data_IF_714376010837
#
_entry.id   IF_714376010837
#
_cell.length_a   1.000
_cell.length_b   1.000
_cell.length_c   1.000
_cell.angle_alpha   90.00
_cell.angle_beta   90.00
_cell.angle_gamma   90.00
#
_symmetry.space_group_name_H-M   'P 1'
#
loop_
_entity.id
_entity.type
_entity.pdbx_description
1 polymer ?
#
# COMPACT_ATOMS: atom_id res chain seq x y z
N UNK A 1 -46.36 14.14 19.51
CA UNK A 1 -45.57 14.14 17.94
C UNK A 1 -44.10 14.52 18.59
N UNK A 2 -43.25 13.60 19.32
CA UNK A 2 -42.21 14.47 19.64
C UNK A 2 -40.90 12.58 19.06
N UNK A 3 -41.53 12.27 18.10
CA UNK A 3 -40.27 10.90 17.83
C UNK A 3 -39.54 11.48 16.21
N UNK A 4 -39.98 12.56 15.80
CA UNK A 4 -39.31 12.85 14.30
C UNK A 4 -38.25 13.46 14.37
N UNK A 5 -37.47 14.02 15.84
CA UNK A 5 -36.08 14.68 16.07
C UNK A 5 -35.26 13.98 16.11
N UNK A 6 -35.56 12.81 16.64
CA UNK A 6 -34.47 11.42 17.34
C UNK A 6 -34.09 10.57 15.97
N UNK A 7 -34.51 10.85 15.03
CA UNK A 7 -34.01 9.69 13.63
C UNK A 7 -33.33 10.54 13.02
N UNK A 8 -33.11 12.45 13.01
CA UNK A 8 -32.34 13.15 12.19
C UNK A 8 -31.38 13.37 13.16
N UNK A 9 -31.24 13.71 13.74
CA UNK A 9 -29.73 13.48 14.98
C UNK A 9 -28.36 12.29 14.52
N UNK A 10 -29.59 10.91 15.07
CA UNK A 10 -29.12 9.48 14.36
C UNK A 10 -28.06 9.28 13.39
N UNK A 11 -29.25 10.14 12.25
CA UNK A 11 -28.23 9.81 11.06
C UNK A 11 -27.70 10.25 10.79
N UNK A 12 -27.25 11.90 11.32
CA UNK A 12 -25.98 12.43 11.09
C UNK A 12 -24.96 12.02 11.24
N UNK A 13 -24.51 11.36 12.81
CA UNK A 13 -23.84 11.30 13.41
C UNK A 13 -23.39 9.83 13.10
N UNK A 14 -24.13 8.46 12.57
CA UNK A 14 -23.83 7.43 11.36
C UNK A 14 -23.13 7.81 10.24
N UNK A 15 -23.55 9.45 9.37
CA UNK A 15 -22.60 9.34 8.37
C UNK A 15 -21.40 9.95 8.59
N UNK A 16 -21.32 10.64 9.51
CA UNK A 16 -20.05 11.34 10.08
C UNK A 16 -18.98 10.05 10.52
N UNK A 17 -19.59 9.12 11.31
CA UNK A 17 -18.91 7.53 11.50
C UNK A 17 -18.64 6.90 9.95
N UNK A 18 -18.90 7.02 8.94
CA UNK A 18 -18.72 6.39 7.80
C UNK A 18 -17.87 7.14 6.98
N UNK A 19 -18.32 8.53 7.14
CA UNK A 19 -16.98 9.41 6.50
C UNK A 19 -15.99 9.54 7.34
N UNK A 20 -15.70 9.34 8.50
CA UNK A 20 -14.43 8.91 8.80
C UNK A 20 -13.47 7.81 8.57
N UNK A 21 -14.33 6.92 8.80
CA UNK A 21 -14.00 5.30 8.86
C UNK A 21 -13.29 5.13 7.51
N UNK A 22 -14.32 5.79 6.72
CA UNK A 22 -13.83 5.58 4.94
C UNK A 22 -12.82 6.36 4.75
N UNK A 23 -12.51 7.49 5.25
CA UNK A 23 -11.32 8.45 4.92
C UNK A 23 -9.94 7.98 5.76
N UNK A 24 -10.26 7.21 6.60
CA UNK A 24 -9.08 6.64 7.45
C UNK A 24 -8.95 4.86 6.69
N UNK A 25 -9.49 4.60 6.03
CA UNK A 25 -9.62 3.23 5.35
C UNK A 25 -8.58 3.51 4.31
N UNK A 26 -9.05 4.72 3.47
CA UNK A 26 -8.41 5.39 2.23
C UNK A 26 -7.06 5.55 2.44
N UNK A 27 -6.72 6.08 3.51
CA UNK A 27 -5.54 6.56 3.99
C UNK A 27 -4.46 5.45 3.91
N UNK A 28 -4.79 4.32 5.01
CA UNK A 28 -4.08 3.02 5.17
C UNK A 28 -4.25 2.64 3.87
N UNK A 29 -4.93 2.22 2.93
CA UNK A 29 -5.13 1.19 1.79
C UNK A 29 -3.53 2.11 1.03
N UNK A 30 -3.86 3.53 1.26
CA UNK A 30 -3.18 4.12 0.09
C UNK A 30 -1.98 4.41 0.24
N UNK A 31 -1.06 4.25 2.02
CA UNK A 31 -0.17 4.34 2.28
C UNK A 31 0.58 2.57 2.38
N UNK A 32 0.04 1.54 2.77
CA UNK A 32 0.21 0.26 1.89
C UNK A 32 0.58 0.14 1.26
N UNK A 33 -0.73 0.62 -0.24
CA UNK A 33 0.06 0.47 -2.01
C UNK A 33 1.27 0.92 -2.19
N UNK A 34 1.40 2.61 -1.46
CA UNK A 34 2.77 3.23 -1.84
C UNK A 34 3.96 2.07 -1.36
N UNK A 35 3.96 1.48 -0.17
CA UNK A 35 5.01 1.10 0.69
C UNK A 35 5.19 -0.19 -0.39
N UNK A 36 4.03 -1.12 -0.76
CA UNK A 36 4.16 -2.62 -1.49
C UNK A 36 4.89 -2.51 -2.99
N UNK A 37 4.49 -0.98 -3.64
CA UNK A 37 4.64 0.12 -4.87
C UNK A 37 6.69 0.20 -4.79
N UNK A 38 7.04 0.86 -3.73
CA UNK A 38 8.34 0.96 -3.47
C UNK A 38 9.07 -0.73 -2.75
N UNK A 39 8.19 -1.10 -1.98
CA UNK A 39 9.37 -2.90 -1.78
C UNK A 39 9.51 -3.14 -3.05
N UNK A 40 8.03 -3.54 -4.23
CA UNK A 40 8.95 -4.33 -5.75
C UNK A 40 9.62 -3.35 -6.38
N UNK A 41 9.96 -2.11 -6.69
CA UNK A 41 10.41 -1.51 -7.54
C UNK A 41 11.93 -1.87 -6.94
N UNK A 42 12.05 -1.72 -5.37
CA UNK A 42 13.53 -1.96 -5.10
C UNK A 42 14.03 -3.19 -5.55
N UNK A 43 13.21 -4.12 -4.79
CA UNK A 43 13.31 -5.72 -5.27
C UNK A 43 13.57 -5.93 -6.72
N UNK A 44 13.05 -4.80 -7.49
CA UNK A 44 13.53 -5.05 -9.10
C UNK A 44 14.96 -4.63 -9.76
N UNK A 45 15.10 -3.29 -8.55
CA UNK A 45 16.66 -2.82 -8.96
C UNK A 45 17.25 -3.48 -8.12
N UNK A 46 17.58 -4.26 -7.34
CA UNK A 46 18.00 -5.26 -6.42
C UNK A 46 18.28 -6.26 -7.53
N UNK A 47 17.09 -6.83 -8.19
CA UNK A 47 17.06 -8.33 -9.16
C UNK A 47 18.28 -7.40 -10.31
N UNK A 48 17.90 -6.43 -10.79
CA UNK A 48 18.71 -5.97 -12.08
C UNK A 48 20.37 -6.22 -11.47
N UNK A 49 20.82 -4.69 -10.47
CA UNK A 49 21.98 -4.91 -9.66
C UNK A 49 22.94 -6.65 -9.43
N UNK A 50 22.51 -6.99 -9.49
CA UNK A 50 23.04 -8.79 -8.99
C UNK A 50 23.08 -9.16 -10.17
N UNK A 51 22.00 -9.19 -11.43
CA UNK A 51 22.15 -9.81 -12.28
C UNK A 51 23.31 -9.04 -13.11
N UNK A 52 23.84 -7.59 -13.03
CA UNK A 52 25.07 -7.29 -13.94
C UNK A 52 26.00 -7.21 -12.80
N UNK A 53 26.25 -7.67 -11.22
CA UNK A 53 27.06 -7.89 -10.76
C UNK A 53 27.82 -9.75 -11.19
N UNK A 54 26.54 -10.31 -10.96
CA UNK A 54 27.03 -11.94 -12.00
C UNK A 54 27.65 -11.71 -13.41
N UNK A 55 27.16 -10.81 -14.24
CA UNK A 55 28.08 -10.76 -15.79
C UNK A 55 29.17 -10.19 -15.65
N UNK A 56 29.32 -9.24 -14.63
CA UNK A 56 30.63 -8.70 -14.83
C UNK A 56 31.68 -8.98 -15.36
N UNK A 57 32.24 -9.84 -14.60
CA UNK A 57 33.09 -10.79 -14.82
C UNK A 57 33.42 -10.66 -16.57
N UNK A 58 32.35 -12.10 -16.74
CA UNK A 58 32.26 -12.49 -18.80
C UNK A 58 31.78 -11.31 -19.28
N UNK A 59 30.77 -10.20 -18.72
CA UNK A 59 30.87 -9.03 -19.89
C UNK A 59 31.85 -8.96 -19.78
N UNK A 60 32.53 -8.27 -19.24
CA UNK A 60 34.06 -7.60 -18.87
C UNK A 60 35.11 -8.28 -20.36
N UNK A 61 35.40 -9.65 -20.18
CA UNK A 61 36.50 -10.13 -21.14
C UNK A 61 35.42 -10.37 -21.93
N UNK A 62 34.47 -10.12 -22.49
CA UNK A 62 33.54 -9.73 -23.66
C UNK A 62 33.58 -8.83 -24.36
N UNK A 63 33.69 -7.19 -23.56
CA UNK A 63 34.07 -6.58 -23.87
C UNK A 63 35.69 -6.02 -24.28
N UNK A 64 36.42 -6.78 -23.57
CA UNK A 64 37.90 -6.57 -23.98
C UNK A 64 38.40 -7.45 -25.25
N UNK A 65 37.72 -8.77 -25.59
CA UNK A 65 37.70 -9.26 -26.35
C UNK A 65 37.11 -9.08 -27.70
N UNK A 66 36.01 -7.77 -28.03
CA UNK A 66 35.23 -7.53 -28.82
C UNK A 66 34.33 -8.73 -29.53
N UNK A 67 33.71 -9.23 -28.27
CA UNK A 67 33.23 -10.57 -28.56
C UNK A 67 31.76 -10.12 -28.52
N UNK A 68 31.05 -9.90 -29.80
CA UNK A 68 29.86 -8.78 -29.53
C UNK A 68 28.91 -10.43 -29.19
N UNK A 69 28.89 -11.32 -29.65
CA UNK A 69 27.84 -12.69 -29.74
C UNK A 69 27.81 -12.55 -28.27
N UNK A 70 28.91 -12.85 -27.03
CA UNK A 70 28.88 -12.89 -26.23
C UNK A 70 27.91 -11.77 -25.33
N UNK A 71 28.35 -10.71 -25.40
CA UNK A 71 27.83 -9.46 -25.44
C UNK A 71 26.02 -9.34 -25.56
N UNK A 72 25.72 -10.30 -26.43
CA UNK A 72 24.34 -10.06 -27.15
C UNK A 72 23.63 -11.37 -26.47
N UNK A 73 24.33 -12.13 -25.68
CA UNK A 73 23.62 -13.61 -25.08
C UNK A 73 23.13 -12.95 -23.77
N UNK A 74 24.31 -12.46 -22.78
CA UNK A 74 24.59 -11.68 -21.67
C UNK A 74 23.32 -10.53 -21.85
N UNK A 75 23.10 -9.72 -22.48
CA UNK A 75 21.85 -8.80 -22.64
C UNK A 75 20.73 -9.80 -23.11
N UNK A 76 20.55 -10.54 -23.64
CA UNK A 76 19.38 -11.04 -23.44
C UNK A 76 18.51 -11.70 -22.60
N UNK A 77 19.93 -12.05 -21.59
CA UNK A 77 19.40 -12.73 -20.30
C UNK A 77 18.68 -11.73 -19.38
N UNK A 78 18.56 -10.06 -19.49
CA UNK A 78 17.99 -8.95 -18.70
C UNK A 78 16.65 -9.23 -19.13
N UNK A 79 16.65 -9.79 -20.48
CA UNK A 79 14.70 -10.12 -20.40
C UNK A 79 14.02 -10.73 -19.51
N UNK A 80 14.98 -12.37 -18.69
CA UNK A 80 14.32 -12.46 -17.66
C UNK A 80 13.82 -12.06 -16.58
N UNK A 81 14.56 -10.63 -16.35
CA UNK A 81 14.09 -9.46 -15.22
C UNK A 81 12.74 -9.12 -15.56
N UNK A 82 12.53 -8.43 -16.53
CA UNK A 82 11.54 -7.76 -17.23
C UNK A 82 11.06 -7.09 -18.74
N UNK A 83 9.59 -7.20 -18.45
CA UNK A 83 9.11 -7.46 -20.06
C UNK A 83 9.27 -5.88 -20.80
N UNK A 84 9.84 -5.30 -20.55
CA UNK A 84 10.90 -3.89 -21.38
C UNK A 84 11.53 -3.54 -20.76
N UNK A 85 12.54 -3.93 -21.23
CA UNK A 85 13.86 -3.37 -20.52
C UNK A 85 14.52 -2.44 -21.95
N UNK A 86 15.94 -1.85 -21.86
CA UNK A 86 16.77 -1.33 -22.68
C UNK A 86 18.45 -1.98 -21.67
N UNK A 87 19.09 -2.57 -22.57
CA UNK A 87 20.50 -2.91 -21.92
C UNK A 87 21.36 -2.13 -22.82
N UNK A 88 22.64 -1.39 -22.56
CA UNK A 88 23.39 -0.98 -23.42
C UNK A 88 25.24 -1.52 -22.68
N UNK A 89 25.91 -1.70 -23.61
CA UNK A 89 27.04 -1.56 -23.07
C UNK A 89 27.96 -1.10 -24.18
N UNK A 90 29.05 -0.09 -23.48
CA UNK A 90 29.52 0.78 -23.70
C UNK A 90 31.21 0.30 -23.14
N UNK A 91 31.83 0.43 -24.33
CA UNK A 91 33.75 0.69 -24.26
C UNK A 91 34.27 1.59 -23.62
N UNK A 92 35.53 1.17 -23.22
CA UNK A 92 35.92 2.24 -22.26
C UNK A 92 35.78 3.45 -23.14
N UNK A 93 35.88 3.82 -24.30
CA UNK A 93 36.07 5.72 -25.23
C UNK A 93 34.35 5.94 -24.88
N UNK A 94 33.89 5.37 -24.41
CA UNK A 94 32.25 5.77 -24.32
C UNK A 94 31.22 5.23 -25.36
N UNK A 95 32.42 4.26 -26.67
CA UNK A 95 31.48 4.03 -27.85
C UNK A 95 30.51 2.63 -27.50
N UNK A 96 29.33 2.79 -28.02
CA UNK A 96 27.92 2.14 -27.54
C UNK A 96 28.86 0.98 -28.71
N UNK A 97 29.05 -0.32 -27.92
CA UNK A 97 29.39 -2.04 -28.56
C UNK A 97 28.58 -2.79 -28.79
N UNK A 98 26.86 -2.87 -28.17
CA UNK A 98 25.34 -3.26 -28.29
C UNK A 98 24.43 -2.31 -27.52
N UNK A 99 23.47 -2.51 -27.88
CA UNK A 99 22.12 -2.23 -27.26
C UNK A 99 21.46 -3.08 -27.80
N UNK A 100 20.68 -4.04 -26.93
CA UNK A 100 19.48 -4.22 -26.67
C UNK A 100 18.19 -4.21 -25.92
N UNK A 101 17.23 -3.62 -26.97
CA UNK A 101 16.08 -3.16 -26.27
C UNK A 101 15.04 -4.28 -26.51
N UNK A 102 14.45 -4.63 -25.29
CA UNK A 102 13.02 -5.47 -25.30
C UNK A 102 12.15 -4.48 -24.73
N UNK A 103 11.69 -3.57 -25.95
CA UNK A 103 10.58 -3.15 -25.64
C UNK A 103 9.03 -3.46 -26.28
N UNK A 104 8.34 -4.31 -25.69
CA UNK A 104 6.72 -4.53 -25.66
C UNK A 104 6.09 -3.26 -26.38
N UNK A 105 6.26 -3.34 -27.52
CA UNK A 105 5.31 -2.54 -28.77
C UNK A 105 4.75 -1.79 -28.02
N UNK A 106 5.78 -0.46 -27.33
CA UNK A 106 5.01 1.00 -27.21
C UNK A 106 6.67 1.80 -27.73
N UNK A 107 6.14 2.31 -28.95
CA UNK A 107 7.27 3.66 -29.65
C UNK A 107 8.31 3.90 -29.25
N UNK A 108 8.99 4.16 -30.46
CA UNK A 108 10.39 4.59 -30.46
C UNK A 108 11.07 5.41 -28.66
N UNK A 109 12.48 5.18 -28.28
CA UNK A 109 13.08 5.14 -27.70
C UNK A 109 13.46 6.71 -27.35
N UNK A 110 12.68 8.15 -28.66
CA UNK A 110 12.64 9.42 -27.88
C UNK A 110 11.58 9.77 -26.95
N UNK A 111 10.76 9.38 -26.56
CA UNK A 111 9.64 9.70 -26.08
C UNK A 111 9.35 8.41 -24.10
N UNK A 112 10.36 8.63 -23.71
CA UNK A 112 10.41 7.17 -22.46
C UNK A 112 10.07 8.77 -21.38
N UNK A 113 9.09 8.34 -20.95
CA UNK A 113 8.72 9.12 -19.48
C UNK A 113 9.80 8.46 -18.58
N UNK A 114 10.66 9.26 -17.88
CA UNK A 114 11.45 8.98 -16.92
C UNK A 114 10.74 8.59 -15.73
N UNK A 115 9.53 8.71 -15.66
CA UNK A 115 8.66 8.45 -14.01
C UNK A 115 8.38 7.15 -14.12
N UNK A 116 8.48 6.20 -15.18
CA UNK A 116 8.10 4.64 -15.31
C UNK A 116 8.99 3.79 -15.90
N UNK A 117 10.16 4.20 -15.15
CA UNK A 117 11.71 3.50 -15.79
C UNK A 117 12.42 4.01 -14.51
N UNK A 118 13.69 3.06 -14.32
CA UNK A 118 14.52 3.34 -13.48
C UNK A 118 16.00 2.65 -13.83
N UNK A 119 16.79 3.31 -13.92
CA UNK A 119 18.73 3.20 -14.71
C UNK A 119 19.36 2.75 -13.73
N UNK A 120 20.08 1.55 -14.19
CA UNK A 120 21.24 1.22 -13.35
C UNK A 120 22.35 1.37 -13.82
N UNK A 121 23.56 1.69 -13.56
CA UNK A 121 24.46 1.81 -14.79
C UNK A 121 25.96 1.62 -13.91
N UNK A 122 26.52 0.71 -14.16
CA UNK A 122 27.79 0.33 -13.60
C UNK A 122 29.60 0.16 -14.70
N UNK A 123 30.61 0.92 -13.81
CA UNK A 123 31.84 0.97 -15.24
C UNK A 123 32.20 -0.84 -14.47
N UNK A 124 32.72 -1.21 -15.56
CA UNK A 124 33.61 -2.32 -15.47
C UNK A 124 35.13 -2.37 -15.21
N UNK A 125 35.45 -2.54 -14.30
CA UNK A 125 36.69 -2.40 -13.98
C UNK A 125 37.46 -3.59 -13.17
N UNK A 126 38.88 -4.07 -14.14
CA UNK A 126 39.70 -5.26 -13.73
C UNK A 126 40.30 -4.59 -12.81
N UNK A 127 40.96 -3.77 -12.34
CA UNK A 127 41.76 -3.00 -11.59
C UNK A 127 43.45 -3.81 -12.17
N UNK A 128 43.79 -4.49 -11.55
CA UNK A 128 44.98 -5.39 -11.73
C UNK A 128 44.92 -7.12 -11.50
N UNK A 129 43.92 -7.52 -12.67
CA UNK A 129 43.70 -9.06 -12.32
C UNK A 129 43.70 -9.70 -13.41
N UNK A 130 44.31 -10.72 -13.60
CA UNK A 130 44.96 -11.87 -14.27
C UNK A 130 44.20 -13.20 -14.38
N UNK A 131 43.38 -13.39 -15.51
CA UNK A 131 42.53 -14.48 -16.00
C UNK A 131 43.20 -15.82 -16.57
N UNK A 132 42.76 -16.84 -16.14
CA UNK A 132 43.44 -17.66 -16.68
C UNK A 132 41.99 -18.71 -17.71
N UNK A 133 42.21 -18.58 -18.80
CA UNK A 133 40.69 -18.91 -19.59
C UNK A 133 41.47 -19.94 -20.67
N UNK A 134 41.70 -21.28 -20.79
CA UNK A 134 41.79 -22.21 -21.82
C UNK A 134 43.50 -22.28 -21.97
N UNK A 135 43.73 -22.36 -20.89
CA UNK A 135 45.43 -21.99 -20.22
C UNK A 135 45.95 -20.98 -20.53
N UNK A 136 45.84 -20.06 -21.63
CA UNK A 136 46.16 -18.60 -21.76
C UNK A 136 46.00 -18.04 -20.44
N UNK A 137 46.81 -17.13 -20.14
CA UNK A 137 46.88 -15.94 -19.28
C UNK A 137 46.68 -14.87 -19.91
N UNK A 138 45.53 -14.28 -19.98
CA UNK A 138 44.73 -13.31 -19.54
C UNK A 138 44.93 -11.37 -18.66
N UNK A 139 45.79 -10.85 -19.35
CA UNK A 139 46.11 -9.70 -18.30
C UNK A 139 45.03 -8.73 -18.95
N UNK A 140 44.22 -8.32 -18.15
CA UNK A 140 43.05 -7.29 -18.25
C UNK A 140 43.22 -6.13 -17.18
N UNK A 141 43.46 -5.30 -17.52
CA UNK A 141 44.27 -4.29 -16.67
C UNK A 141 43.12 -2.74 -16.91
N UNK A 142 42.20 -1.71 -15.44
CA UNK A 142 41.43 -0.63 -15.73
C UNK A 142 40.39 -0.99 -16.33
N UNK A 143 39.93 -0.11 -16.51
CA UNK A 143 38.39 0.28 -16.87
C UNK A 143 38.30 -0.32 -18.06
N UNK A 144 37.74 -1.61 -18.72
CA UNK A 144 37.23 -2.35 -20.05
C UNK A 144 35.71 -1.21 -20.26
N UNK A 145 35.27 -1.12 -19.59
CA UNK A 145 33.62 -0.67 -20.00
C UNK A 145 32.75 0.09 -19.12
N UNK A 146 31.47 -0.10 -19.64
CA UNK A 146 30.27 0.36 -18.75
C UNK A 146 29.19 -0.68 -19.38
N UNK A 147 27.80 -0.94 -18.12
CA UNK A 147 27.18 -1.32 -18.38
C UNK A 147 25.83 -0.52 -17.89
N UNK A 148 24.93 -0.19 -19.04
CA UNK A 148 23.43 0.48 -18.48
C UNK A 148 22.41 -0.35 -18.69
N UNK A 149 21.68 -0.29 -17.68
CA UNK A 149 20.28 -1.07 -17.91
C UNK A 149 19.10 -0.08 -17.62
N UNK A 150 18.32 -0.20 -18.53
CA UNK A 150 16.67 0.51 -18.11
C UNK A 150 15.67 -0.04 -18.26
N UNK A 151 15.02 -0.07 -17.14
CA UNK A 151 13.66 -1.13 -16.63
C UNK A 151 12.53 -0.57 -16.46
N UNK A 152 11.36 -0.73 -17.45
CA UNK A 152 10.14 -0.69 -16.90
C UNK A 152 9.61 -1.03 -15.72
N UNK A 153 9.17 0.05 -14.91
CA UNK A 153 8.27 0.28 -13.80
C UNK A 153 6.60 -0.44 -14.08
N UNK A 154 6.37 0.06 -15.16
CA UNK A 154 4.93 -0.13 -15.88
C UNK A 154 4.16 -1.22 -15.23
N UNK A 155 4.71 -2.56 -15.52
CA UNK A 155 3.55 -4.08 -15.04
C UNK A 155 3.72 -3.46 -13.36
N UNK A 156 4.47 -3.09 -12.70
CA UNK A 156 4.58 -3.15 -11.50
C UNK A 156 3.13 -1.97 -10.75
N UNK A 157 3.40 -0.66 -11.35
CA UNK A 157 2.20 0.08 -11.47
C UNK A 157 1.15 -0.42 -11.58
N UNK A 158 0.72 -0.80 -12.88
CA UNK A 158 -0.38 -1.54 -13.35
C UNK A 158 -0.83 -2.66 -12.37
N UNK A 159 -0.16 -3.68 -11.86
CA UNK A 159 -0.79 -4.29 -10.90
C UNK A 159 -1.13 -3.65 -9.50
N UNK A 160 0.03 -2.87 -8.96
CA UNK A 160 -0.76 -2.12 -7.56
C UNK A 160 -1.88 -1.33 -7.94
N UNK A 161 -1.85 -0.46 -9.13
CA UNK A 161 -3.11 -0.49 -9.48
C UNK A 161 -4.22 -1.41 -9.67
N UNK A 162 -4.24 -2.26 -10.40
CA UNK A 162 -5.15 -3.32 -10.47
C UNK A 162 -5.49 -3.85 -8.44
N UNK A 163 -4.48 -3.92 -7.95
CA UNK A 163 -4.92 -4.40 -6.79
C UNK A 163 -5.74 -3.12 -5.28
N UNK A 164 -5.08 -1.92 -5.49
CA UNK A 164 -5.98 -0.76 -5.23
C UNK A 164 -7.27 -0.81 -5.62
N UNK A 165 -7.46 -1.27 -6.96
CA UNK A 165 -9.33 -1.43 -7.85
C UNK A 165 -9.91 -2.32 -6.35
N UNK A 166 -9.26 -3.60 -6.73
CA UNK A 166 -9.81 -4.45 -5.63
C UNK A 166 -10.15 -4.74 -4.32
N UNK A 167 -8.90 -3.62 -3.46
CA UNK A 167 -8.38 -3.29 -2.17
C UNK A 167 -9.97 -2.38 -1.76
N UNK A 168 -10.11 -1.33 -2.55
CA UNK A 168 -10.77 -0.04 -2.01
C UNK A 168 -12.25 -1.30 -2.61
N UNK A 169 -12.99 -1.94 -3.39
CA UNK A 169 -13.61 -2.45 -3.67
C UNK A 169 -14.33 -3.61 -2.44
N UNK A 170 -12.90 -4.38 -1.58
CA UNK A 170 -13.31 -5.27 -0.98
C UNK A 170 -13.70 -4.10 0.38
N UNK A 171 -12.73 -3.21 0.29
CA UNK A 171 -12.97 -2.51 1.98
C UNK A 171 -14.37 -1.61 1.84
N UNK A 172 -14.50 -1.02 0.79
CA UNK A 172 -16.09 -0.48 0.66
C UNK A 172 -17.19 -1.48 1.07
N UNK A 173 -17.14 -2.71 0.49
CA UNK A 173 -18.22 -4.05 0.26
C UNK A 173 -17.76 -4.37 2.01
N UNK A 174 -16.67 -4.28 2.75
CA UNK A 174 -16.59 -4.22 4.22
C UNK A 174 -17.29 -3.26 5.07
N UNK A 175 -16.97 -2.14 4.46
CA UNK A 175 -17.52 -1.03 5.52
C UNK A 175 -19.08 -0.89 5.70
N UNK A 176 -19.57 -1.27 4.36
CA UNK A 176 -21.41 -1.20 4.38
C UNK A 176 -21.79 -2.62 5.34
N UNK A 177 -21.17 -3.85 4.81
CA UNK A 177 -21.59 -4.77 5.87
C UNK A 177 -21.69 -4.63 7.52
N UNK A 178 -20.33 -3.82 7.70
CA UNK A 178 -20.04 -3.84 9.08
C UNK A 178 -20.97 -2.87 9.79
N UNK A 179 -21.03 -1.16 8.93
CA UNK A 179 -22.01 -0.46 9.32
C UNK A 179 -23.72 -1.23 9.59
N UNK A 180 -23.71 -1.65 8.40
CA UNK A 180 -25.42 -2.90 8.45
C UNK A 180 -25.47 -3.31 9.84
N UNK A 181 -24.78 -4.16 10.41
CA UNK A 181 -24.53 -5.01 11.11
C UNK A 181 -24.65 -4.43 12.77
N UNK A 182 -23.59 -3.41 13.30
CA UNK A 182 -23.54 -2.07 14.04
C UNK A 182 -25.03 -1.68 13.77
N UNK A 183 -25.87 -1.04 13.08
CA UNK A 183 -26.83 -0.39 12.64
C UNK A 183 -28.28 -1.66 13.68
N UNK A 184 -28.25 -2.96 13.31
CA UNK A 184 -29.02 -4.28 13.85
C UNK A 184 -28.52 -3.86 15.14
N UNK A 185 -27.19 -4.27 15.60
CA UNK A 185 -26.96 -4.58 16.95
C UNK A 185 -27.72 -3.12 17.86
N UNK A 186 -26.89 -1.92 17.86
CA UNK A 186 -27.59 -1.03 18.01
C UNK A 186 -29.42 -0.55 18.42
N UNK A 187 -29.77 -1.19 17.28
CA UNK A 187 -31.53 -1.11 17.33
C UNK A 187 -31.80 -2.16 18.36
N UNK A 188 -31.24 -3.18 17.95
CA UNK A 188 -31.31 -4.83 19.14
C UNK A 188 -31.23 -4.44 20.41
N UNK A 189 -30.13 -3.28 20.94
CA UNK A 189 -29.37 -3.64 22.21
C UNK A 189 -29.97 -2.54 22.90
N UNK A 190 -29.76 -0.97 22.03
CA UNK A 190 -29.72 0.59 22.91
C UNK A 190 -31.16 0.54 22.39
N UNK A 191 -31.81 0.63 21.63
CA UNK A 191 -33.42 1.23 21.48
C UNK A 191 -34.46 0.01 22.12
N UNK A 192 -34.01 -0.97 22.45
CA UNK A 192 -34.88 -2.32 23.29
C UNK A 192 -35.09 -1.73 24.64
N UNK A 193 -34.00 -1.68 25.21
CA UNK A 193 -33.33 -1.01 26.26
C UNK A 193 -34.01 0.53 27.11
N UNK A 194 -33.59 1.67 26.21
CA UNK A 194 -34.50 2.61 26.36
C UNK A 194 -35.86 2.70 26.19
N UNK A 195 -36.66 1.68 25.76
CA UNK A 195 -38.04 1.32 25.52
C UNK A 195 -38.20 1.03 26.58
N UNK A 196 -37.63 -0.18 26.91
CA UNK A 196 -38.32 -0.96 28.52
C UNK A 196 -37.89 0.45 29.63
N UNK A 197 -36.80 1.03 29.84
CA UNK A 197 -36.71 2.57 30.56
C UNK A 197 -37.63 3.02 30.27
N UNK A 198 -37.94 3.59 29.13
CA UNK A 198 -38.95 4.77 29.01
C UNK A 198 -40.69 4.09 29.73
N UNK A 199 -40.72 3.08 28.99
CA UNK A 199 -41.95 2.53 29.49
C UNK A 199 -42.10 2.21 31.01
N UNK A 200 -40.97 1.85 31.78
CA UNK A 200 -40.88 1.72 33.48
C UNK A 200 -41.20 2.71 34.04
N UNK A 201 -40.06 4.59 33.10
CA UNK A 201 -40.63 5.96 33.93
C UNK A 201 -42.04 6.03 33.42
N UNK A 202 -42.61 5.51 32.30
CA UNK A 202 -44.04 6.14 32.45
C UNK A 202 -44.48 5.77 33.57
N UNK A 203 -44.84 4.00 33.41
CA UNK A 203 -45.57 3.38 34.57
C UNK A 203 -45.17 3.38 36.36
N UNK A 204 -44.37 4.54 36.39
CA UNK A 204 -43.59 5.19 37.48
C UNK A 204 -44.33 6.04 37.75
N UNK A 205 -44.69 6.56 37.08
CA UNK A 205 -44.88 8.24 36.80
C UNK A 205 -47.09 8.13 37.12
N UNK A 206 -47.46 7.21 36.43
CA UNK A 206 -48.48 6.96 36.65
C UNK A 206 -49.39 6.08 37.81
N UNK A 207 -48.27 5.55 38.53
CA UNK A 207 -48.89 4.57 39.60
C UNK A 207 -48.44 5.62 40.79
N UNK A 208 -47.36 6.51 41.06
CA UNK A 208 -47.57 7.47 41.89
C UNK A 208 -48.93 7.96 42.48
N UNK A 209 -49.90 7.17 42.76
CA UNK A 209 -50.50 7.91 43.94
C UNK A 209 -49.14 8.37 44.95
N UNK A 210 -49.00 9.55 45.12
CA UNK A 210 -48.07 9.87 46.36
C UNK A 210 -49.19 10.20 47.49
N UNK A 211 -49.22 8.87 48.07
CA UNK A 211 -49.89 8.98 49.34
C UNK A 211 -48.77 10.04 49.85
N UNK A 212 -49.57 11.10 50.20
CA UNK A 212 -48.89 12.16 51.24
C UNK A 212 -48.61 11.27 52.31
N UNK A 213 -47.67 10.94 52.84
CA UNK A 213 -47.07 10.69 54.16
C UNK A 213 -47.67 11.42 55.17
N UNK A 214 -48.90 10.98 55.60
CA UNK A 214 -49.56 10.79 56.72
C UNK A 214 -48.49 11.04 57.58
N UNK A 215 -48.68 13.05 58.46
CA UNK A 215 -47.84 12.55 59.59
C UNK A 215 -48.16 11.75 60.32
N UNK A 216 -47.05 11.53 60.74
CA UNK A 216 -46.94 9.96 62.24
C UNK A 216 -47.99 10.65 63.24
N UNK A 217 -48.62 9.90 63.74
CA UNK A 217 -49.61 10.40 64.79
C UNK A 217 -48.86 9.70 65.83
N UNK A 218 -48.24 10.65 66.56
CA UNK A 218 -46.93 10.17 67.83
C UNK A 218 -47.36 11.05 68.91
N UNK A 219 -48.01 10.75 70.04
CA UNK A 219 -48.39 11.16 71.71
C UNK A 219 -47.51 12.00 71.80
N UNK A 220 -46.34 12.55 71.36
CA UNK A 220 -45.24 13.45 71.31
C UNK A 220 -44.77 13.90 70.45
N UNK A 221 -45.05 15.11 69.66
CA UNK A 221 -44.38 16.10 68.55
C UNK A 221 -42.98 16.24 68.67
N UNK A 222 -41.90 15.86 67.94
CA UNK A 222 -40.47 15.95 67.75
C UNK A 222 -40.03 16.83 66.40
N UNK A 223 -38.84 17.21 66.75
CA UNK A 223 -38.64 18.11 65.66
C UNK A 223 -38.84 17.29 64.16
N UNK A 224 -38.46 16.46 64.20
CA UNK A 224 -38.79 15.18 63.02
C UNK A 224 -40.46 15.34 62.02
N UNK A 225 -41.24 16.12 62.87
CA UNK A 225 -42.67 16.06 62.34
C UNK A 225 -42.75 17.85 61.42
N UNK A 226 -41.80 18.31 61.51
CA UNK A 226 -41.58 19.83 61.45
C UNK A 226 -41.06 19.46 59.75
N UNK A 227 -40.07 18.76 59.39
CA UNK A 227 -39.54 18.24 58.38
C UNK A 227 -40.58 18.07 57.39
N UNK A 228 -42.00 17.42 57.35
CA UNK A 228 -42.60 16.64 56.54
C UNK A 228 -44.07 18.22 56.60
N UNK A 229 -43.13 18.78 55.39
CA UNK A 229 -44.59 19.83 55.15
C UNK A 229 -44.47 19.82 53.33
#
# INVERSE_FOLDING_TARGET
MKMMLQGRLSKKIVLIFMLISGTFSLLTTSFSLYQDYKNRVTALEDKVKNMVEDYELPLGVAIHKSQTLIVTLILENFGSVSDAYIAQVKDKDGRNIMTMPNLNNEFGISNISMTDYFRYSKQIDFGHTKYKTNDELIVIEGIVGSVEVIVSTKFIKSEVLSTLKTTLLTNFLKAILVTFIFLIVIEKTLLARLKKISLWLEDFSHNQNIELLKPRETARSDEVDDIIV
#
